data_IF_358621136411
#
_entry.id   IF_358621136411
#
_cell.length_a   1.000
_cell.length_b   1.000
_cell.length_c   1.000
_cell.angle_alpha   90.00
_cell.angle_beta   90.00
_cell.angle_gamma   90.00
#
_symmetry.space_group_name_H-M   'P 1'
#
loop_
_entity.id
_entity.type
_entity.pdbx_description
1 polymer ?
#
# COMPACT_ATOMS: atom_id res chain seq x y z
N UNK A 1 13.17 23.85 -9.77
CA UNK A 1 12.33 22.71 -8.74
C UNK A 1 13.11 21.48 -9.74
N UNK A 2 12.19 21.20 -11.04
CA UNK A 2 12.09 20.00 -11.36
C UNK A 2 13.45 18.71 -11.71
N UNK A 3 14.97 19.60 -11.36
CA UNK A 3 16.23 18.68 -11.37
C UNK A 3 16.28 18.25 -10.13
N UNK A 4 15.79 18.66 -9.11
CA UNK A 4 16.09 18.42 -7.61
C UNK A 4 14.85 16.88 -7.85
N UNK A 5 13.63 17.33 -8.23
CA UNK A 5 12.69 15.88 -8.26
C UNK A 5 13.33 14.56 -9.15
N UNK A 6 13.61 15.02 -10.09
CA UNK A 6 14.02 13.94 -11.28
C UNK A 6 15.09 13.29 -10.32
N UNK A 7 16.30 14.09 -10.05
CA UNK A 7 17.46 13.53 -8.90
C UNK A 7 16.16 12.59 -8.02
N UNK A 8 16.00 12.71 -7.05
CA UNK A 8 14.84 11.94 -6.34
C UNK A 8 14.07 10.98 -6.85
N UNK A 9 13.53 11.44 -7.72
CA UNK A 9 12.77 10.12 -8.32
C UNK A 9 14.02 9.09 -9.00
N UNK A 10 15.07 9.38 -9.51
CA UNK A 10 15.89 8.75 -10.15
C UNK A 10 16.50 8.06 -8.81
N UNK A 11 16.82 8.26 -7.85
CA UNK A 11 17.52 7.68 -6.87
C UNK A 11 16.85 6.77 -5.71
N UNK A 12 15.87 6.97 -5.61
CA UNK A 12 14.47 6.50 -4.48
C UNK A 12 13.24 5.75 -5.51
N UNK A 13 12.78 6.16 -6.88
CA UNK A 13 12.10 5.48 -7.91
C UNK A 13 11.78 4.28 -7.76
N UNK A 14 12.81 3.44 -8.15
CA UNK A 14 12.75 1.96 -8.27
C UNK A 14 12.90 1.32 -6.65
N UNK A 15 13.45 1.74 -5.44
CA UNK A 15 12.81 1.63 -4.42
C UNK A 15 11.65 1.41 -3.45
N UNK A 16 11.24 3.13 -3.42
CA UNK A 16 9.77 3.51 -4.05
C UNK A 16 8.80 2.48 -4.41
N UNK A 17 9.40 2.39 -5.61
CA UNK A 17 8.32 1.14 -6.74
C UNK A 17 8.14 -0.08 -5.72
N UNK A 18 9.10 -0.79 -5.52
CA UNK A 18 9.33 -2.34 -5.15
C UNK A 18 8.41 -2.37 -3.76
N UNK A 19 9.01 -1.34 -2.59
CA UNK A 19 7.93 -0.80 -1.20
C UNK A 19 6.31 -0.76 -1.82
N UNK A 20 6.04 0.16 -2.68
CA UNK A 20 4.68 0.32 -2.85
C UNK A 20 4.06 -1.36 -3.63
N UNK A 21 5.03 -2.24 -4.06
CA UNK A 21 3.86 -3.23 -4.98
C UNK A 21 3.80 -4.31 -3.70
N UNK A 22 5.37 -4.50 -2.77
CA UNK A 22 5.13 -5.11 -1.83
C UNK A 22 4.55 -5.72 -0.56
N UNK A 23 4.03 -3.81 -0.21
CA UNK A 23 2.70 -3.58 0.87
C UNK A 23 1.50 -3.20 0.27
N UNK A 24 1.35 -3.55 -1.19
CA UNK A 24 -0.13 -3.76 -1.86
C UNK A 24 -0.49 -4.94 -1.77
N UNK A 25 0.85 -5.77 -2.33
CA UNK A 25 0.33 -7.59 -2.61
C UNK A 25 0.35 -7.55 -0.78
N UNK A 26 1.24 -7.33 0.29
CA UNK A 26 0.68 -7.96 1.29
C UNK A 26 -0.52 -7.53 1.67
N UNK A 27 -1.13 -6.69 1.59
CA UNK A 27 -2.42 -6.06 2.26
C UNK A 27 -3.36 -6.67 1.07
N UNK A 28 -3.15 -6.96 -0.18
CA UNK A 28 -4.41 -7.82 -0.73
C UNK A 28 -4.29 -9.09 -0.63
N UNK A 29 -3.19 -9.49 0.04
CA UNK A 29 -3.55 -10.94 0.53
C UNK A 29 -3.73 -11.00 1.60
N UNK A 30 -3.50 -10.21 2.52
CA UNK A 30 -4.28 -9.97 4.21
C UNK A 30 -5.85 -9.42 3.90
N UNK A 31 -5.98 -8.53 3.27
CA UNK A 31 -7.54 -8.30 2.73
C UNK A 31 -8.38 -9.91 2.32
N UNK A 32 -7.91 -10.36 1.44
CA UNK A 32 -8.20 -11.46 0.47
C UNK A 32 -8.60 -12.63 1.72
N UNK A 33 -7.38 -12.95 2.78
CA UNK A 33 -7.68 -13.52 3.82
C UNK A 33 -8.46 -14.09 4.99
N UNK A 34 -8.73 -12.51 5.25
CA UNK A 34 -9.67 -11.88 6.25
C UNK A 34 -11.40 -11.77 5.66
N UNK A 35 -11.67 -11.63 4.01
CA UNK A 35 -12.71 -11.30 3.78
C UNK A 35 -13.39 -13.52 3.38
N UNK A 36 -12.00 -14.47 3.26
CA UNK A 36 -12.24 -16.07 3.00
C UNK A 36 -12.28 -16.54 4.66
N UNK A 37 -12.21 -16.00 5.47
CA UNK A 37 -12.59 -16.42 6.66
C UNK A 37 -13.71 -15.49 7.05
N UNK A 38 -14.65 -15.17 6.50
CA UNK A 38 -15.47 -14.68 6.69
C UNK A 38 -16.01 -13.44 7.56
N UNK A 39 -15.06 -12.33 7.46
CA UNK A 39 -15.25 -10.93 8.04
C UNK A 39 -15.68 -10.57 6.87
N UNK A 40 -16.70 -9.77 7.39
CA UNK A 40 -17.87 -8.78 6.98
C UNK A 40 -17.34 -7.67 7.07
N UNK A 41 -17.50 -7.05 5.68
CA UNK A 41 -16.55 -6.34 5.06
C UNK A 41 -17.86 -4.69 5.72
N UNK A 42 -18.80 -4.82 5.52
CA UNK A 42 -19.88 -4.46 6.08
C UNK A 42 -20.06 -3.69 7.31
N UNK A 43 -20.04 -4.86 8.22
CA UNK A 43 -19.84 -4.91 9.28
C UNK A 43 -18.45 -3.59 9.81
N UNK A 44 -17.27 -3.51 8.94
CA UNK A 44 -16.20 -2.88 9.03
C UNK A 44 -16.55 -1.31 8.48
N UNK A 45 -17.49 -1.19 7.45
CA UNK A 45 -17.58 0.03 6.91
C UNK A 45 -18.61 0.68 7.59
N UNK A 46 -19.64 0.00 8.76
CA UNK A 46 -19.78 0.96 9.48
C UNK A 46 -19.38 1.44 10.96
N UNK A 47 -17.96 1.30 11.03
CA UNK A 47 -16.49 1.41 11.38
C UNK A 47 -16.33 2.76 10.97
N UNK A 48 -15.79 3.08 10.08
CA UNK A 48 -14.82 3.88 9.22
C UNK A 48 -15.69 4.55 8.37
N UNK A 49 -15.95 5.72 8.99
CA UNK A 49 -17.07 6.69 8.52
C UNK A 49 -16.04 7.48 7.20
N UNK A 50 -15.30 6.62 6.62
CA UNK A 50 -14.64 7.08 5.25
C UNK A 50 -14.56 6.15 3.98
N UNK A 51 -15.29 4.74 3.96
CA UNK A 51 -15.57 3.83 3.07
C UNK A 51 -16.96 4.03 2.97
N UNK A 52 -17.57 4.58 2.29
CA UNK A 52 -18.85 4.26 1.37
C UNK A 52 -19.08 3.14 0.90
N UNK A 53 -19.12 1.50 1.34
CA UNK A 53 -19.33 0.58 0.64
C UNK A 53 -20.72 0.51 0.38
N UNK A 54 -22.00 1.41 0.10
CA UNK A 54 -22.97 1.13 -0.45
C UNK A 54 -23.18 1.26 -1.90
N UNK A 55 -21.73 1.71 -2.58
CA UNK A 55 -22.00 0.72 -3.81
C UNK A 55 -20.94 -0.26 -4.25
N UNK A 56 -20.69 -1.52 -3.14
CA UNK A 56 -20.10 -2.08 -2.92
C UNK A 56 -20.86 -3.49 -2.66
N UNK A 57 -21.16 -4.07 -4.57
CA UNK A 57 -22.04 -5.23 -4.62
C UNK A 57 -21.65 -6.52 -3.70
N UNK A 58 -22.32 -6.67 -2.85
CA UNK A 58 -21.85 -8.02 -1.61
C UNK A 58 -21.51 -9.32 -1.84
N UNK A 59 -22.22 -9.65 -3.36
CA UNK A 59 -21.87 -10.67 -4.29
C UNK A 59 -20.92 -10.55 -5.34
N UNK A 60 -20.28 -9.50 -5.33
CA UNK A 60 -18.65 -9.29 -5.80
C UNK A 60 -17.78 -10.63 -5.23
N UNK A 61 -17.40 -11.53 -6.23
CA UNK A 61 -16.18 -12.43 -5.97
C UNK A 61 -15.36 -11.95 -4.78
N UNK A 62 -15.01 -12.47 -3.98
CA UNK A 62 -13.83 -12.31 -3.01
C UNK A 62 -12.74 -11.38 -3.12
N UNK A 63 -11.87 -11.95 -4.63
CA UNK A 63 -11.01 -10.86 -4.95
C UNK A 63 -11.39 -9.56 -5.16
N UNK A 64 -12.62 -9.44 -5.86
CA UNK A 64 -13.00 -8.11 -6.15
C UNK A 64 -13.15 -7.31 -5.21
N UNK A 65 -13.39 -7.72 -3.82
CA UNK A 65 -13.93 -7.26 -2.79
C UNK A 65 -12.43 -6.66 -1.73
N UNK A 66 -11.90 -8.04 -2.10
CA UNK A 66 -10.60 -7.64 -1.76
C UNK A 66 -9.66 -6.22 -2.61
N UNK A 67 -9.80 -6.26 -3.60
CA UNK A 67 -9.22 -5.35 -4.54
C UNK A 67 -9.95 -4.31 -4.15
N UNK A 68 -11.08 -4.04 -3.87
CA UNK A 68 -11.73 -2.56 -4.00
C UNK A 68 -10.99 -2.08 -2.52
N UNK A 69 -11.20 -3.05 -1.48
CA UNK A 69 -10.50 -2.69 0.03
C UNK A 69 -9.17 -2.26 0.11
N UNK A 70 -8.42 -2.93 -1.04
CA UNK A 70 -6.97 -2.73 -1.25
C UNK A 70 -6.64 -0.95 -2.21
N UNK A 71 -7.55 -1.22 -2.79
CA UNK A 71 -7.76 0.40 -3.40
C UNK A 71 -8.21 1.76 -3.11
N UNK A 72 -9.21 1.03 -1.73
CA UNK A 72 -9.52 2.27 -0.67
C UNK A 72 -8.59 2.84 -0.03
N UNK A 73 -7.76 1.93 0.35
CA UNK A 73 -6.36 2.56 0.96
C UNK A 73 -5.53 2.85 0.31
N UNK A 74 -5.35 3.14 -1.09
CA UNK A 74 -4.51 4.25 -1.88
C UNK A 74 -4.06 5.56 -1.49
N UNK A 75 -4.56 6.37 -1.33
CA UNK A 75 -4.43 7.34 -0.49
C UNK A 75 -3.36 7.14 0.32
N UNK A 76 -3.54 6.57 1.05
CA UNK A 76 -3.04 6.36 2.60
C UNK A 76 -1.34 5.57 2.45
N UNK A 77 -1.90 4.77 1.39
CA UNK A 77 -1.00 4.39 1.41
C UNK A 77 0.09 4.87 0.18
N UNK A 78 -0.30 5.52 -0.47
CA UNK A 78 0.64 6.84 -0.92
C UNK A 78 1.36 7.73 0.00
N UNK A 79 0.89 7.81 0.97
CA UNK A 79 0.86 8.79 1.91
C UNK A 79 2.28 8.30 2.58
N UNK A 80 1.84 7.09 3.21
CA UNK A 80 2.55 5.97 3.60
C UNK A 80 4.11 6.01 3.20
N UNK A 81 3.84 5.51 1.78
CA UNK A 81 4.97 5.16 0.85
C UNK A 81 5.96 6.81 0.77
N UNK A 82 5.03 7.56 0.81
CA UNK A 82 5.69 9.27 0.89
C UNK A 82 6.98 9.22 2.07
N UNK A 83 5.91 9.13 3.23
CA UNK A 83 6.67 9.29 4.34
C UNK A 83 7.80 8.28 4.43
N UNK A 84 7.75 6.94 4.24
CA UNK A 84 8.43 5.98 4.60
C UNK A 84 9.86 5.57 3.38
N UNK A 85 9.11 6.52 2.08
CA UNK A 85 10.44 6.40 1.31
C UNK A 85 11.99 6.96 2.07
N UNK A 86 11.79 8.04 2.98
CA UNK A 86 13.00 9.31 3.55
C UNK A 86 13.59 7.87 4.54
N UNK A 87 12.98 6.81 5.01
CA UNK A 87 13.46 6.19 5.97
C UNK A 87 14.19 4.82 5.48
N UNK A 88 13.37 4.28 4.11
CA UNK A 88 13.99 3.54 3.40
C UNK A 88 15.45 3.48 3.14
N UNK A 89 15.25 5.21 2.19
CA UNK A 89 16.20 5.63 2.14
C UNK A 89 17.69 5.45 2.89
N UNK A 90 17.32 5.77 3.93
CA UNK A 90 18.30 5.65 5.15
C UNK A 90 18.66 4.18 6.01
N UNK A 91 17.69 3.37 5.47
CA UNK A 91 17.80 2.01 5.98
C UNK A 91 18.56 1.32 4.45
N UNK A 92 18.64 2.31 3.44
CA UNK A 92 19.01 1.12 2.33
C UNK A 92 20.44 1.47 2.30
N UNK A 93 20.83 3.16 2.93
CA UNK A 93 22.31 3.62 2.56
C UNK A 93 23.00 3.16 3.96
N UNK A 94 22.58 2.80 4.79
CA UNK A 94 22.97 1.76 6.15
C UNK A 94 23.48 0.20 5.33
N UNK A 95 22.39 -0.19 4.67
CA UNK A 95 22.66 -1.38 3.91
C UNK A 95 23.92 -1.33 3.25
N UNK A 96 23.97 -0.43 2.30
CA UNK A 96 25.41 -0.73 0.74
C UNK A 96 26.44 -0.44 1.41
N UNK A 97 26.28 0.11 2.90
CA UNK A 97 27.93 0.25 3.30
C UNK A 97 28.08 -0.68 4.49
N UNK A 98 27.36 -1.89 4.54
CA UNK A 98 27.96 -3.62 5.12
C UNK A 98 28.30 -4.20 3.75
N UNK A 99 27.70 -4.21 2.68
CA UNK A 99 27.76 -4.66 1.60
C UNK A 99 29.49 -4.42 1.06
N UNK A 100 30.09 -3.57 1.49
CA UNK A 100 31.32 -2.98 1.18
C UNK A 100 32.10 -3.43 2.42
N UNK A 101 31.93 -4.25 3.04
CA UNK A 101 33.34 -4.80 4.11
C UNK A 101 33.20 -5.94 3.51
#
# INVERSE_FOLDING_TARGET
>A
MAARVKQVLQRYGRTAFLFHSSVFVATLTGSYAAINQGVDLQAIAKRVPFMDLSKVDPDAGTLALAYLSTVATGPARGALTIAASPILARLLARSRQLTKL
#
